data_IF_181031143152
#
_entry.id   IF_181031143152
#
_cell.length_a   1.000
_cell.length_b   1.000
_cell.length_c   1.000
_cell.angle_alpha   90.00
_cell.angle_beta   90.00
_cell.angle_gamma   90.00
#
_symmetry.space_group_name_H-M   'P 1'
#
loop_
_entity.id
_entity.type
_entity.pdbx_description
1 polymer ?
#
# COMPACT_ATOMS: atom_id res chain seq x y z
N UNK A 1 -7.98 1.79 -2.02
CA UNK A 1 -7.21 2.93 -2.13
C UNK A 1 -5.18 3.00 -1.77
N UNK A 2 -4.88 2.50 -2.64
CA UNK A 2 -3.69 2.42 -2.20
C UNK A 2 -2.84 3.60 -2.83
N UNK A 3 -2.30 4.20 -1.43
CA UNK A 3 -1.35 5.40 -0.80
C UNK A 3 -0.59 5.77 0.04
N UNK A 4 0.02 7.10 -0.44
CA UNK A 4 0.74 7.02 0.62
C UNK A 4 1.29 8.93 0.07
N UNK A 5 1.25 9.08 1.49
CA UNK A 5 1.60 10.77 2.01
C UNK A 5 2.92 11.38 1.74
N UNK A 6 3.23 11.93 0.38
CA UNK A 6 4.51 12.53 -0.54
C UNK A 6 5.31 13.20 0.13
N UNK A 7 4.76 13.73 1.07
CA UNK A 7 5.62 14.51 2.36
C UNK A 7 6.66 13.70 3.51
N UNK A 8 5.79 12.40 3.42
CA UNK A 8 6.18 11.86 4.41
C UNK A 8 7.27 10.28 4.00
N UNK A 9 6.36 9.46 2.76
CA UNK A 9 6.84 8.57 2.14
C UNK A 9 6.58 8.65 0.97
N UNK A 10 7.87 8.23 0.12
CA UNK A 10 7.89 8.05 -1.48
C UNK A 10 7.42 6.71 -2.28
N UNK A 11 7.30 7.06 -3.22
CA UNK A 11 6.71 6.26 -4.40
C UNK A 11 7.05 4.74 -4.18
N UNK A 12 7.96 5.18 -4.00
CA UNK A 12 8.60 3.15 -3.50
C UNK A 12 8.14 2.39 -2.63
N UNK A 13 7.15 3.07 -1.61
CA UNK A 13 6.63 2.39 -0.26
C UNK A 13 5.06 1.82 -1.02
N UNK A 14 4.69 2.24 -2.14
CA UNK A 14 3.75 1.93 -2.83
C UNK A 14 3.96 0.24 -3.24
N UNK A 15 2.61 -0.35 -3.07
CA UNK A 15 2.19 -1.89 -3.55
C UNK A 15 3.45 -2.87 -2.43
N UNK A 16 4.34 -2.38 -1.29
CA UNK A 16 4.70 -3.14 -0.56
C UNK A 16 3.25 -4.14 0.25
N UNK A 17 4.07 -4.86 0.53
CA UNK A 17 3.39 -6.25 1.52
C UNK A 17 3.38 -5.46 2.85
N UNK A 18 2.10 -5.14 3.50
CA UNK A 18 2.35 -4.97 5.65
C UNK A 18 2.76 -6.00 5.74
N UNK A 19 3.84 -6.44 6.55
CA UNK A 19 4.55 -7.37 7.15
C UNK A 19 6.04 -6.64 7.85
N UNK A 20 6.35 -7.85 8.81
CA UNK A 20 7.28 -7.24 10.07
C UNK A 20 8.41 -6.18 9.04
N UNK A 21 8.80 -6.48 8.01
CA UNK A 21 9.96 -6.08 6.87
C UNK A 21 9.41 -4.36 7.18
N UNK A 22 8.23 -4.62 6.96
CA UNK A 22 7.48 -3.05 6.30
C UNK A 22 7.88 -2.34 7.32
N UNK A 23 7.32 -2.67 8.57
CA UNK A 23 6.74 -2.03 9.90
C UNK A 23 8.35 -1.73 10.30
N UNK A 24 9.42 -2.64 10.32
CA UNK A 24 11.20 -2.10 10.56
C UNK A 24 11.40 -1.13 9.73
N UNK A 25 10.87 -1.28 8.47
CA UNK A 25 11.62 -0.65 7.63
C UNK A 25 10.97 1.56 7.25
N UNK A 26 9.99 1.27 7.95
CA UNK A 26 8.92 2.46 8.03
C UNK A 26 9.64 3.20 9.51
N UNK A 27 9.83 2.42 10.60
CA UNK A 27 10.55 2.78 11.64
C UNK A 27 11.91 3.33 11.56
N UNK A 28 12.07 2.63 10.80
CA UNK A 28 13.54 3.26 10.43
C UNK A 28 14.05 4.52 9.20
N UNK A 29 13.13 4.58 8.79
CA UNK A 29 12.96 5.69 7.66
C UNK A 29 11.92 6.80 8.79
N UNK A 30 11.18 7.05 9.45
CA UNK A 30 10.73 8.24 10.11
C UNK A 30 10.08 7.30 11.22
N UNK A 31 10.41 7.50 12.61
CA UNK A 31 9.92 7.12 13.63
C UNK A 31 8.38 7.85 13.90
N UNK A 32 8.26 9.14 13.70
CA UNK A 32 7.04 9.70 13.67
C UNK A 32 5.73 9.78 12.78
N UNK A 33 6.04 8.45 11.97
CA UNK A 33 5.46 7.67 11.04
C UNK A 33 4.39 6.76 11.87
N UNK A 34 2.87 6.95 12.33
CA UNK A 34 1.71 5.70 13.07
C UNK A 34 2.08 4.80 11.75
N UNK A 35 2.33 3.25 12.80
CA UNK A 35 2.38 2.30 12.16
C UNK A 35 1.29 1.48 11.22
N UNK A 36 0.05 2.30 11.89
CA UNK A 36 -1.22 1.95 11.70
C UNK A 36 -1.89 2.86 10.78
N UNK A 37 -0.96 4.44 10.11
CA UNK A 37 -1.35 5.24 9.37
C UNK A 37 -2.68 6.00 9.45
N UNK A 38 -2.91 5.83 10.38
CA UNK A 38 -4.22 6.54 11.51
C UNK A 38 -3.68 7.89 10.79
N UNK A 39 -2.90 8.76 10.67
CA UNK A 39 -3.23 10.28 10.29
C UNK A 39 -3.19 10.48 8.88
N UNK A 40 -3.05 9.08 7.88
CA UNK A 40 -3.77 9.50 6.28
C UNK A 40 -1.97 9.38 6.23
N UNK A 41 -0.90 8.73 6.50
CA UNK A 41 0.39 8.61 5.82
C UNK A 41 0.61 7.62 4.96
N UNK A 42 -0.53 6.43 5.12
CA UNK A 42 -0.54 5.66 3.67
C UNK A 42 -1.98 4.96 4.31
N UNK A 43 -2.49 4.18 3.01
CA UNK A 43 -3.68 3.46 2.59
C UNK A 43 -3.16 2.11 2.33
N UNK A 44 -4.28 0.71 2.33
CA UNK A 44 -3.57 0.04 2.44
C UNK A 44 -4.88 -0.46 1.21
N UNK A 45 -4.72 -1.99 0.82
CA UNK A 45 -5.06 -2.63 -0.06
C UNK A 45 -5.52 -4.18 -0.12
N UNK A 46 -6.31 -4.70 0.60
CA UNK A 46 -6.47 -6.03 1.15
C UNK A 46 -6.70 -7.16 -0.44
N UNK A 47 -5.57 -7.62 -0.24
CA UNK A 47 -5.84 -8.47 -1.68
C UNK A 47 -6.24 -10.02 -0.98
N UNK A 48 -5.89 -10.52 -0.27
CA UNK A 48 -6.54 -11.40 0.50
C UNK A 48 -6.52 -11.90 1.67
N UNK A 49 -7.60 -12.70 2.63
CA UNK A 49 -7.39 -13.03 3.42
C UNK A 49 -8.36 -13.71 3.74
N UNK A 50 -8.49 -14.78 5.46
CA UNK A 50 -9.17 -16.22 5.82
C UNK A 50 -10.83 -16.13 4.80
N UNK A 51 -11.22 -14.57 5.18
CA UNK A 51 -12.59 -14.92 4.38
C UNK A 51 -12.84 -14.75 2.90
N UNK A 52 -11.79 -14.92 2.23
CA UNK A 52 -12.38 -14.66 0.75
C UNK A 52 -12.03 -16.10 0.18
N UNK A 53 -13.05 -16.27 -0.68
CA UNK A 53 -12.49 -17.45 -1.73
C UNK A 53 -11.43 -17.34 -2.73
N UNK A 54 -11.13 -16.27 -3.22
CA UNK A 54 -10.39 -16.32 -4.25
C UNK A 54 -9.14 -14.83 -3.71
N UNK A 55 -7.98 -15.03 -4.07
CA UNK A 55 -7.19 -13.76 -3.77
C UNK A 55 -7.14 -12.57 -5.31
N UNK A 56 -6.84 -11.44 -4.88
CA UNK A 56 -6.54 -10.63 -6.12
C UNK A 56 -5.79 -10.29 -6.39
N UNK A 57 -5.57 -10.63 -7.73
CA UNK A 57 -3.68 -10.63 -8.11
C UNK A 57 -3.72 -9.48 -9.03
N UNK A 58 -3.05 -8.22 -8.58
CA UNK A 58 -2.95 -6.87 -9.51
C UNK A 58 -2.17 -7.74 -10.44
N UNK A 59 -2.62 -7.00 -12.13
CA UNK A 59 -1.63 -7.33 -13.13
C UNK A 59 -1.35 -6.29 -13.82
N UNK A 60 -1.92 -5.20 -14.05
CA UNK A 60 -1.44 -3.55 -14.41
C UNK A 60 -1.66 -3.00 -13.26
N UNK A 61 -1.12 -1.68 -12.91
CA UNK A 61 -0.98 -0.58 -12.18
C UNK A 61 -0.13 0.61 -12.52
N UNK A 62 -0.28 1.89 -12.29
CA UNK A 62 0.72 2.86 -12.24
C UNK A 62 0.65 3.70 -10.92
N UNK A 63 2.13 4.47 -11.16
CA UNK A 63 2.43 5.53 -9.76
C UNK A 63 1.60 6.97 -10.17
N UNK A 64 0.99 7.41 -9.29
CA UNK A 64 0.71 8.50 -10.06
C UNK A 64 0.68 9.57 -8.77
N UNK A 65 1.33 10.65 -9.00
CA UNK A 65 1.17 11.74 -8.03
C UNK A 65 0.22 12.79 -7.99
N UNK A 66 -0.83 12.95 -7.17
CA UNK A 66 -1.92 14.14 -7.13
C UNK A 66 -2.16 14.23 -5.50
N UNK A 67 -2.30 15.32 -5.95
CA UNK A 67 -2.81 16.77 -3.95
C UNK A 67 -1.65 15.94 -2.71
N UNK A 68 -0.74 15.64 -3.33
CA UNK A 68 0.34 15.10 -2.28
C UNK A 68 0.66 14.07 -1.69
N UNK A 69 -0.12 13.51 -2.88
CA UNK A 69 -0.17 11.44 -2.73
C UNK A 69 0.65 11.35 -3.89
N UNK A 70 1.44 10.00 -3.28
CA UNK A 70 1.45 8.79 -4.73
C UNK A 70 0.49 8.12 -4.14
N UNK A 71 -0.16 7.28 -5.30
CA UNK A 71 -1.42 6.41 -5.50
C UNK A 71 -0.57 5.36 -6.43
N UNK A 72 -1.14 3.94 -5.94
CA UNK A 72 -0.96 3.00 -6.85
C UNK A 72 -2.40 3.25 -7.50
N UNK A 73 -2.80 3.55 -8.50
CA UNK A 73 -3.62 3.02 -9.49
C UNK A 73 -3.80 1.50 -10.34
N UNK A 74 -4.77 0.67 -9.86
CA UNK A 74 -4.84 -0.57 -10.33
C UNK A 74 -5.55 -0.52 -11.24
N UNK A 75 -5.29 -0.29 -12.71
CA UNK A 75 -6.12 -0.23 -14.03
C UNK A 75 -6.59 -1.99 -14.55
N UNK A 76 -5.95 -2.85 -14.12
CA UNK A 76 -6.55 -4.75 -14.22
C UNK A 76 -6.00 -4.95 -12.82
N UNK A 77 -7.05 -6.45 -12.73
CA UNK A 77 -6.69 -7.21 -11.53
C UNK A 77 -7.37 -8.49 -12.35
N UNK A 78 -7.00 -9.97 -11.81
CA UNK A 78 -7.54 -11.17 -11.86
C UNK A 78 -7.69 -11.49 -10.46
N UNK A 79 -8.65 -12.68 -10.40
CA UNK A 79 -9.32 -13.15 -9.05
C UNK A 79 -9.35 -14.18 -9.73
N UNK A 80 -8.20 -15.02 -8.30
CA UNK A 80 -7.43 -16.25 -8.36
C UNK A 80 -8.02 -17.04 -7.57
N UNK A 81 -8.29 -18.54 -7.76
CA UNK A 81 -8.43 -19.48 -6.75
C UNK A 81 -6.98 -19.33 -5.53
N UNK A 82 -7.29 -19.76 -4.19
CA UNK A 82 -6.45 -19.72 -3.54
C UNK A 82 -5.80 -20.57 -3.18
#
# INVERSE_FOLDING_TARGET
MLSVKADLLGKEWLGRKINENFIRDLKNHNPSIDPCGENGEFHTFVTDGPLFKNKIKVIESEMVLRGGYWFLEISKFNVEKK
#
